data_IF_417864320264
#
_entry.id   IF_417864320264
#
_cell.length_a   1.000
_cell.length_b   1.000
_cell.length_c   1.000
_cell.angle_alpha   90.00
_cell.angle_beta   90.00
_cell.angle_gamma   90.00
#
_symmetry.space_group_name_H-M   'P 1'
#
loop_
_entity.id
_entity.type
_entity.pdbx_description
1 polymer ?
#
# COMPACT_ATOMS: atom_id res chain seq x y z
N UNK A 1 23.45 -12.52 -2.62
CA UNK A 1 22.44 -11.26 -2.65
C UNK A 1 21.27 -11.41 -3.50
N UNK A 2 20.38 -11.96 -3.04
CA UNK A 2 18.85 -11.73 -3.95
C UNK A 2 18.36 -10.11 -4.07
N UNK A 3 18.80 -9.33 -5.00
CA UNK A 3 18.02 -8.48 -5.20
C UNK A 3 16.83 -8.16 -4.71
N UNK A 4 16.37 -7.12 -3.13
CA UNK A 4 15.02 -7.01 -2.96
C UNK A 4 13.98 -6.80 -3.81
N UNK A 5 13.56 -7.48 -4.74
CA UNK A 5 12.57 -7.04 -5.84
C UNK A 5 11.33 -6.46 -5.30
N UNK A 6 10.58 -6.81 -4.17
CA UNK A 6 9.46 -6.35 -3.55
C UNK A 6 10.27 -4.89 -2.68
N UNK A 7 10.70 -4.67 -1.86
CA UNK A 7 11.09 -3.83 -1.50
C UNK A 7 11.33 -2.55 -2.43
N UNK A 8 11.66 -3.12 -3.81
CA UNK A 8 12.17 -1.66 -5.00
C UNK A 8 10.47 -1.49 -5.27
N UNK A 9 9.59 -2.48 -5.59
CA UNK A 9 8.31 -2.62 -6.15
C UNK A 9 7.62 -1.61 -5.57
N UNK A 10 7.45 -1.14 -3.71
CA UNK A 10 6.91 -0.86 -2.53
C UNK A 10 7.60 0.75 -3.08
N UNK A 11 9.01 1.24 -2.90
CA UNK A 11 9.79 1.96 -2.43
C UNK A 11 9.94 2.87 -4.05
N UNK A 12 9.55 2.19 -5.11
CA UNK A 12 10.13 2.93 -6.50
C UNK A 12 8.74 4.17 -6.80
N UNK A 13 7.48 3.61 -6.82
CA UNK A 13 6.81 4.93 -6.46
C UNK A 13 6.79 6.23 -5.33
N UNK A 14 7.26 5.91 -4.57
CA UNK A 14 7.50 6.90 -3.38
C UNK A 14 9.16 7.95 -3.94
N UNK A 15 10.22 7.03 -4.49
CA UNK A 15 11.20 7.56 -4.84
C UNK A 15 10.29 8.80 -5.70
N UNK A 16 9.69 8.44 -7.02
CA UNK A 16 8.97 8.99 -8.23
C UNK A 16 8.29 10.22 -7.43
N UNK A 17 7.59 10.36 -6.22
CA UNK A 17 6.86 11.41 -5.47
C UNK A 17 7.53 12.16 -5.21
N UNK A 18 8.62 11.57 -4.47
CA UNK A 18 10.10 13.03 -3.63
C UNK A 18 10.54 13.39 -4.81
N UNK A 19 10.99 12.67 -5.64
CA UNK A 19 11.27 13.73 -7.38
C UNK A 19 10.77 14.71 -7.64
N UNK A 20 9.52 14.44 -7.75
CA UNK A 20 8.74 15.76 -8.00
C UNK A 20 8.22 16.96 -7.14
N UNK A 21 7.83 15.78 -6.06
CA UNK A 21 8.19 17.16 -4.78
C UNK A 21 9.36 17.89 -5.27
N UNK A 22 10.56 18.12 -5.10
CA UNK A 22 11.59 18.32 -5.70
C UNK A 22 11.73 19.43 -7.18
N UNK A 23 10.66 19.12 -8.18
CA UNK A 23 10.48 19.35 -9.34
C UNK A 23 9.80 20.71 -9.40
N UNK A 24 8.98 20.60 -8.64
CA UNK A 24 7.77 21.60 -8.00
C UNK A 24 7.87 23.25 -8.57
N UNK A 25 9.13 23.26 -8.87
CA UNK A 25 9.60 24.78 -8.23
C UNK A 25 8.94 25.82 -9.47
N UNK A 26 8.31 25.50 -10.75
CA UNK A 26 8.08 26.46 -11.30
C UNK A 26 6.41 26.13 -11.84
N UNK A 27 5.41 27.09 -12.28
CA UNK A 27 4.17 27.16 -12.85
C UNK A 27 4.11 26.50 -14.08
N UNK A 28 5.27 26.23 -14.87
CA UNK A 28 4.97 26.00 -16.05
C UNK A 28 5.11 24.99 -16.86
N UNK A 29 5.18 23.61 -15.95
CA UNK A 29 5.90 22.38 -15.85
C UNK A 29 5.04 21.36 -15.68
N UNK A 30 3.69 21.58 -15.23
CA UNK A 30 2.82 20.64 -15.67
C UNK A 30 2.31 19.33 -16.47
N UNK A 31 3.24 19.66 -17.92
CA UNK A 31 3.85 18.95 -18.91
C UNK A 31 4.42 17.44 -18.44
N UNK A 32 6.10 18.20 -17.51
CA UNK A 32 6.80 17.55 -17.05
C UNK A 32 6.62 16.70 -15.73
N UNK A 33 5.77 16.69 -15.31
CA UNK A 33 5.53 16.57 -13.83
C UNK A 33 4.37 14.97 -14.13
N UNK A 34 3.55 15.29 -14.88
CA UNK A 34 3.12 14.40 -15.81
C UNK A 34 3.47 13.55 -16.61
N UNK A 35 4.49 13.63 -17.26
CA UNK A 35 5.91 12.97 -17.88
C UNK A 35 6.37 11.71 -17.01
N UNK A 36 7.21 12.64 -15.83
CA UNK A 36 7.62 11.59 -14.72
C UNK A 36 6.56 10.88 -13.93
N UNK A 37 5.73 11.42 -13.59
CA UNK A 37 4.63 10.26 -13.12
C UNK A 37 4.55 9.36 -13.67
N UNK A 38 4.43 9.66 -15.09
CA UNK A 38 3.88 8.35 -15.95
C UNK A 38 5.05 7.30 -16.01
N UNK A 39 6.15 8.00 -16.29
CA UNK A 39 7.42 7.18 -16.67
C UNK A 39 7.64 6.60 -15.21
N UNK A 40 7.37 7.16 -14.38
CA UNK A 40 7.80 6.19 -13.33
C UNK A 40 6.90 5.29 -12.24
N UNK A 41 5.36 4.91 -12.54
CA UNK A 41 4.23 4.33 -13.11
C UNK A 41 4.36 3.22 -13.95
N UNK A 42 4.54 3.42 -15.06
CA UNK A 42 5.19 2.61 -15.98
C UNK A 42 6.28 1.58 -15.74
N UNK A 43 7.11 2.29 -15.23
CA UNK A 43 8.36 1.40 -14.76
C UNK A 43 7.89 0.45 -13.69
N UNK A 44 7.42 1.04 -12.98
CA UNK A 44 6.70 0.28 -11.86
C UNK A 44 5.43 -0.48 -12.37
N UNK A 45 5.07 -0.65 -13.27
CA UNK A 45 4.08 -1.67 -14.27
C UNK A 45 4.42 -2.87 -14.48
N UNK A 46 6.20 -2.57 -15.26
CA UNK A 46 6.67 -2.96 -16.46
C UNK A 46 7.76 -4.58 -15.16
N UNK A 47 8.10 -3.76 -13.95
CA UNK A 47 8.63 -4.21 -12.52
C UNK A 47 7.65 -5.60 -12.26
N UNK A 48 6.31 -5.09 -11.96
CA UNK A 48 5.20 -6.05 -11.30
C UNK A 48 5.13 -7.42 -12.45
N UNK A 49 4.99 -6.95 -13.92
CA UNK A 49 5.03 -7.71 -14.59
C UNK A 49 6.11 -8.82 -14.95
N UNK A 50 6.87 -8.14 -14.98
CA UNK A 50 8.26 -9.30 -14.92
C UNK A 50 8.43 -9.96 -13.53
N UNK A 51 8.63 -9.35 -12.42
CA UNK A 51 7.82 -10.29 -10.92
C UNK A 51 7.03 -11.49 -11.45
N UNK A 52 5.44 -11.27 -12.04
CA UNK A 52 4.81 -12.38 -12.47
C UNK A 52 5.35 -13.45 -13.00
N UNK A 53 6.38 -12.91 -14.00
CA UNK A 53 7.06 -13.84 -14.73
C UNK A 53 8.11 -14.55 -14.21
N UNK A 54 8.37 -14.47 -13.32
CA UNK A 54 9.37 -14.85 -12.53
C UNK A 54 8.65 -16.05 -11.20
N UNK A 55 6.88 -15.57 -10.87
CA UNK A 55 6.40 -16.56 -10.03
C UNK A 55 6.40 -17.98 -10.60
N UNK A 56 6.44 -18.80 -9.60
CA UNK A 56 6.30 -20.05 -10.11
C UNK A 56 5.17 -20.37 -9.38
N UNK A 57 4.36 -20.67 -10.30
CA UNK A 57 2.49 -21.71 -9.68
C UNK A 57 2.48 -23.06 -9.30
N UNK A 58 3.75 -23.60 -9.43
CA UNK A 58 3.90 -25.06 -8.83
C UNK A 58 3.51 -25.12 -7.24
N UNK A 59 3.88 -24.11 -6.61
CA UNK A 59 4.38 -23.88 -5.06
C UNK A 59 3.06 -22.91 -4.67
N UNK A 60 2.59 -23.66 -3.50
CA UNK A 60 1.51 -22.45 -2.28
C UNK A 60 2.25 -22.30 -1.58
N UNK A 61 3.85 -21.97 -0.88
CA UNK A 61 4.63 -20.67 -0.23
C UNK A 61 4.78 -19.27 -0.68
N UNK A 62 4.77 -19.17 0.29
CA UNK A 62 5.23 -17.40 -0.07
C UNK A 62 6.65 -17.57 -1.34
N UNK A 63 6.86 -16.52 -1.56
CA UNK A 63 7.37 -16.24 -2.48
C UNK A 63 8.61 -15.17 -2.34
N UNK A 64 9.53 -14.73 -2.96
CA UNK A 64 10.40 -13.67 -2.96
C UNK A 64 9.99 -13.05 -1.44
N UNK A 65 10.26 -13.37 -0.66
CA UNK A 65 10.14 -13.34 1.32
C UNK A 65 11.67 -12.58 1.17
N UNK A 66 11.10 -11.30 1.64
CA UNK A 66 12.06 -10.11 2.35
C UNK A 66 11.95 -10.74 3.85
N UNK A 67 12.96 -10.95 4.52
CA UNK A 67 13.02 -10.41 6.01
C UNK A 67 13.84 -10.03 6.61
N UNK A 68 13.91 -8.52 7.08
CA UNK A 68 14.63 -7.91 7.98
C UNK A 68 13.96 -7.53 9.28
N UNK A 69 14.83 -7.49 10.46
CA UNK A 69 14.42 -7.07 11.78
C UNK A 69 14.42 -5.60 11.62
N UNK A 70 13.59 -5.03 12.01
CA UNK A 70 12.94 -3.36 12.14
C UNK A 70 13.03 -3.34 13.60
N UNK A 71 12.41 -3.89 14.56
CA UNK A 71 12.19 -3.46 16.06
C UNK A 71 12.76 -4.96 16.61
N UNK A 72 14.14 -4.88 17.14
CA UNK A 72 14.52 -6.23 17.95
C UNK A 72 13.56 -6.87 18.88
N UNK A 73 13.16 -8.27 18.38
CA UNK A 73 12.31 -9.12 19.50
C UNK A 73 10.80 -8.54 19.11
N UNK A 74 10.57 -7.72 18.63
CA UNK A 74 9.05 -7.03 17.78
C UNK A 74 8.26 -6.99 17.22
N UNK A 75 8.81 -7.01 15.64
CA UNK A 75 8.49 -6.33 14.57
C UNK A 75 9.14 -6.66 13.75
N UNK A 76 9.41 -7.58 12.67
CA UNK A 76 9.91 -7.64 11.03
C UNK A 76 9.43 -6.90 9.77
N UNK A 77 10.28 -6.32 9.72
CA UNK A 77 9.57 -5.97 8.15
C UNK A 77 9.94 -7.47 7.24
N UNK A 78 8.97 -7.92 7.15
CA UNK A 78 8.76 -9.19 6.24
C UNK A 78 7.32 -8.88 5.04
N UNK A 79 7.96 -9.24 3.95
CA UNK A 79 7.21 -9.22 2.45
C UNK A 79 7.58 -10.15 2.10
N UNK A 80 6.14 -10.59 1.19
CA UNK A 80 6.48 -11.88 0.55
C UNK A 80 5.19 -11.93 -0.51
N UNK A 81 5.03 -12.55 -1.57
CA UNK A 81 4.08 -12.53 -1.97
C UNK A 81 3.35 -14.13 -2.32
N UNK A 82 1.88 -14.66 -2.57
CA UNK A 82 1.37 -15.60 -3.05
C UNK A 82 0.99 -15.29 -4.45
N UNK A 83 -0.04 -16.15 -4.34
CA UNK A 83 -0.94 -16.10 -5.87
C UNK A 83 -1.94 -15.27 -5.85
N UNK A 84 -2.50 -14.93 -4.92
CA UNK A 84 -3.44 -13.71 -4.98
C UNK A 84 -2.88 -12.73 -4.94
N UNK A 85 -1.43 -12.37 -4.11
CA UNK A 85 -1.44 -10.91 -3.32
C UNK A 85 -0.41 -10.41 -5.11
N UNK A 86 -0.10 -11.57 -6.00
CA UNK A 86 0.52 -10.78 -7.40
C UNK A 86 -0.64 -10.26 -8.17
N UNK A 87 -1.54 -11.02 -7.88
CA UNK A 87 -2.97 -10.17 -8.85
C UNK A 87 -3.38 -8.83 -8.90
N UNK A 88 -3.64 -9.02 -7.29
CA UNK A 88 -3.44 -7.15 -6.86
C UNK A 88 -2.24 -6.59 -7.09
N UNK A 89 -1.27 -6.59 -6.52
CA UNK A 89 0.08 -6.06 -6.64
C UNK A 89 0.61 -5.63 -8.58
N UNK A 90 -0.53 -6.82 -9.83
CA UNK A 90 -0.37 -6.15 -10.87
C UNK A 90 -1.45 -5.05 -11.21
N UNK A 91 -2.58 -5.64 -10.76
CA UNK A 91 -4.00 -4.93 -10.70
C UNK A 91 -3.64 -3.24 -10.53
N UNK A 92 -3.06 -3.12 -9.37
CA UNK A 92 -2.98 -1.65 -8.77
C UNK A 92 -2.05 -0.82 -9.62
N UNK A 93 -0.26 -1.32 -9.98
CA UNK A 93 0.33 -0.89 -11.16
C UNK A 93 -0.04 -1.00 -12.61
N UNK A 94 -1.43 -1.40 -12.49
CA UNK A 94 -1.98 -1.57 -14.02
C UNK A 94 -3.03 -0.13 -13.96
N UNK A 95 -3.10 0.36 -12.84
CA UNK A 95 -4.44 1.54 -12.64
C UNK A 95 -3.34 2.72 -12.67
N UNK A 96 -2.47 2.28 -12.09
CA UNK A 96 -2.16 4.05 -11.78
C UNK A 96 -1.41 4.45 -12.84
N UNK A 97 -0.98 4.23 -13.65
CA UNK A 97 -0.64 4.64 -15.46
C UNK A 97 -1.98 5.39 -15.96
N UNK A 98 -3.18 4.44 -15.88
CA UNK A 98 -4.23 4.42 -16.64
C UNK A 98 -5.23 6.25 -16.09
N UNK A 99 -4.78 5.90 -14.57
CA UNK A 99 -5.33 7.06 -13.48
C UNK A 99 -4.89 8.33 -14.22
N UNK A 100 -3.52 8.46 -13.94
CA UNK A 100 -2.24 9.61 -14.43
C UNK A 100 -2.87 10.10 -16.18
N UNK A 101 -2.92 9.32 -17.00
CA UNK A 101 -3.75 9.56 -17.85
C UNK A 101 -5.15 10.35 -18.59
N UNK A 102 -5.67 10.00 -17.07
CA UNK A 102 -7.06 10.00 -17.80
C UNK A 102 -7.20 11.70 -17.00
N UNK A 103 -5.91 12.58 -15.89
CA UNK A 103 -6.17 13.48 -15.65
C UNK A 103 -6.11 14.62 -16.53
N UNK A 104 -5.65 14.42 -17.67
CA UNK A 104 -5.51 15.34 -18.68
C UNK A 104 -5.93 16.67 -18.46
N UNK A 105 -7.24 16.63 -18.42
CA UNK A 105 -8.30 17.49 -18.42
C UNK A 105 -9.50 17.82 -17.19
N UNK A 106 -8.87 17.23 -16.27
CA UNK A 106 -9.83 17.07 -15.28
C UNK A 106 -9.75 18.00 -13.54
N UNK A 107 -7.89 17.77 -14.06
CA UNK A 107 -7.62 18.64 -12.85
C UNK A 107 -6.74 19.98 -13.51
N UNK A 108 -7.29 20.63 -13.01
CA UNK A 108 -6.59 22.18 -13.52
C UNK A 108 -5.27 23.01 -12.95
N UNK A 109 -5.62 22.88 -11.13
CA UNK A 109 -4.94 23.24 -10.12
C UNK A 109 -4.28 22.02 -9.22
N UNK A 110 -3.03 22.45 -8.85
CA UNK A 110 -2.32 21.56 -7.72
C UNK A 110 -2.00 20.26 -8.29
N UNK A 111 -1.85 20.07 -9.78
CA UNK A 111 -1.60 18.82 -10.69
C UNK A 111 -0.78 18.06 -9.78
N UNK A 112 0.70 18.41 -9.85
CA UNK A 112 1.50 18.17 -9.13
C UNK A 112 1.39 17.17 -7.43
N UNK A 113 0.46 18.07 -7.00
CA UNK A 113 0.29 17.42 -5.46
C UNK A 113 -0.87 16.07 -5.78
N UNK A 114 -1.32 16.21 -6.66
CA UNK A 114 -2.31 14.98 -6.70
C UNK A 114 -1.27 13.60 -7.30
N UNK A 115 0.02 13.71 -8.54
CA UNK A 115 0.17 13.26 -8.63
C UNK A 115 1.08 12.43 -7.95
N UNK A 116 1.25 13.31 -6.80
CA UNK A 116 2.46 12.89 -5.64
C UNK A 116 1.67 12.01 -4.94
N UNK A 117 0.42 12.62 -4.97
CA UNK A 117 -0.83 12.12 -3.69
C UNK A 117 -1.53 10.35 -4.12
N UNK A 118 -1.40 9.90 -5.93
CA UNK A 118 -1.52 9.14 -6.49
C UNK A 118 -0.25 8.23 -6.02
N UNK A 119 0.85 8.70 -6.14
CA UNK A 119 2.28 7.77 -6.39
C UNK A 119 2.20 7.27 -4.97
N UNK A 120 2.24 8.16 -4.45
CA UNK A 120 2.55 8.07 -2.46
C UNK A 120 1.19 6.37 -2.00
N UNK A 121 0.17 6.58 -2.44
CA UNK A 121 -1.03 5.59 -2.50
C UNK A 121 -0.88 4.41 -3.25
N UNK A 122 0.02 4.66 -4.44
CA UNK A 122 0.35 3.33 -5.22
C UNK A 122 1.32 2.65 -4.38
N UNK A 123 2.26 2.93 -3.85
CA UNK A 123 3.18 2.49 -2.75
C UNK A 123 2.86 1.74 -1.61
N UNK A 124 1.94 2.18 -1.24
CA UNK A 124 1.13 1.51 0.26
C UNK A 124 0.58 0.86 0.12
N UNK A 125 -0.72 1.07 -1.34
CA UNK A 125 -0.95 -0.40 -1.22
C UNK A 125 -0.36 -1.48 -2.01
N UNK A 126 0.58 -1.42 -2.66
CA UNK A 126 1.56 -2.52 -2.78
C UNK A 126 2.11 -3.32 -1.65
N UNK A 127 2.53 -1.98 -0.70
CA UNK A 127 3.23 -2.50 0.84
C UNK A 127 1.65 -3.13 1.64
N UNK A 128 0.50 -3.03 1.48
CA UNK A 128 -0.42 -4.28 2.27
C UNK A 128 -0.46 -5.25 1.21
N UNK A 129 -0.66 -5.64 0.02
CA UNK A 129 -0.56 -6.56 -0.68
C UNK A 129 0.53 -7.53 -0.39
N UNK A 130 1.76 -7.17 0.09
CA UNK A 130 3.14 -7.65 0.17
C UNK A 130 3.51 -8.26 1.32
N UNK A 131 3.00 -7.84 2.51
CA UNK A 131 2.55 -7.71 3.93
C UNK A 131 2.82 -9.01 4.12
N UNK A 132 3.46 -9.45 5.33
CA UNK A 132 3.56 -10.70 5.90
C UNK A 132 3.44 -10.81 7.25
N UNK A 133 3.86 -9.59 8.10
CA UNK A 133 3.56 -9.27 9.27
C UNK A 133 2.19 -8.44 9.55
N UNK A 134 1.46 -8.95 10.83
CA UNK A 134 0.33 -8.10 10.83
C UNK A 134 0.54 -6.69 11.12
N UNK A 135 1.64 -6.46 11.64
CA UNK A 135 2.04 -4.76 12.26
C UNK A 135 2.53 -4.05 10.76
N UNK A 136 3.37 -4.61 9.71
CA UNK A 136 3.57 -3.87 8.95
C UNK A 136 2.51 -3.74 7.91
N UNK A 137 1.22 -4.69 7.73
CA UNK A 137 0.09 -4.70 7.07
C UNK A 137 -0.59 -3.21 7.22
N UNK A 138 -0.83 -3.10 9.06
CA UNK A 138 -1.96 -2.05 9.46
C UNK A 138 -1.20 -1.01 8.81
N UNK A 139 0.46 -0.82 9.41
CA UNK A 139 1.27 0.24 8.91
C UNK A 139 1.11 1.11 7.69
N UNK A 140 1.24 0.05 6.73
CA UNK A 140 0.69 0.40 5.46
C UNK A 140 -0.40 0.79 5.36
N UNK A 141 -1.46 -0.10 5.40
CA UNK A 141 -2.76 0.14 5.10
C UNK A 141 -3.06 1.64 5.81
N UNK A 142 -3.07 2.15 7.26
CA UNK A 142 -3.33 3.55 7.91
C UNK A 142 -2.72 4.56 7.37
N UNK A 143 -1.44 4.51 6.42
CA UNK A 143 -0.77 5.61 5.84
C UNK A 143 -1.20 5.54 4.24
N UNK A 144 -1.59 4.78 3.89
CA UNK A 144 -2.83 4.49 3.00
C UNK A 144 -4.22 5.74 2.42
N UNK A 145 -4.66 5.68 3.99
CA UNK A 145 -5.65 6.76 3.97
C UNK A 145 -5.42 8.39 4.04
N UNK A 146 -4.43 8.40 4.28
CA UNK A 146 -3.87 9.44 4.10
C UNK A 146 -3.62 10.42 2.94
N UNK A 147 -3.28 10.11 1.42
CA UNK A 147 -3.57 10.59 0.50
C UNK A 147 -4.78 10.39 -0.07
N UNK A 148 -5.72 9.09 0.05
CA UNK A 148 -6.85 8.72 0.10
C UNK A 148 -7.77 10.35 0.89
N UNK A 149 -7.57 10.69 1.82
CA UNK A 149 -8.04 12.15 2.39
C UNK A 149 -7.65 13.06 1.67
N UNK A 150 -6.94 13.06 1.32
CA UNK A 150 -6.08 15.02 0.68
C UNK A 150 -6.78 14.32 -0.75
N UNK A 151 -6.69 13.62 -1.31
CA UNK A 151 -7.73 13.14 -2.85
C UNK A 151 -8.89 13.84 -2.56
N UNK A 152 -9.83 13.54 -2.25
CA UNK A 152 -11.25 13.37 -1.55
C UNK A 152 -11.35 15.20 -1.53
N UNK A 153 -10.38 15.22 -0.69
CA UNK A 153 -10.95 16.64 0.27
C UNK A 153 -9.94 17.60 -0.21
N UNK A 154 -9.51 18.14 -1.18
CA UNK A 154 -9.11 18.92 -2.04
C UNK A 154 -9.42 18.80 -3.45
N UNK A 155 -9.50 17.64 -4.01
CA UNK A 155 -10.01 17.43 -5.59
C UNK A 155 -11.64 16.90 -5.52
N UNK A 156 -12.10 16.37 -4.57
CA UNK A 156 -13.72 16.34 -4.68
C UNK A 156 -14.79 17.12 -5.39
N UNK A 157 -15.94 16.92 -4.98
CA UNK A 157 -16.88 17.89 -5.86
C UNK A 157 -17.20 18.68 -4.50
N UNK A 158 -18.58 19.09 -4.71
CA UNK A 158 -18.94 20.08 -3.83
C UNK A 158 -19.07 20.40 -2.56
N UNK A 159 -19.32 18.67 -1.74
CA UNK A 159 -19.39 18.84 -0.33
C UNK A 159 -17.55 18.11 0.00
N UNK A 160 -16.49 18.22 -0.74
CA UNK A 160 -15.73 17.67 -0.82
C UNK A 160 -15.02 17.67 0.74
N UNK A 161 -14.70 19.00 1.63
CA UNK A 161 -14.41 18.66 2.88
C UNK A 161 -15.27 17.53 3.92
N UNK A 162 -16.73 17.88 4.18
CA UNK A 162 -17.52 16.97 4.98
C UNK A 162 -17.39 15.50 4.36
N UNK A 163 -16.86 15.30 2.67
CA UNK A 163 -16.67 13.91 2.53
C UNK A 163 -15.95 12.90 2.47
N UNK A 164 -14.37 14.06 2.77
CA UNK A 164 -13.19 13.63 3.60
C UNK A 164 -12.84 13.41 4.95
N UNK A 165 -13.78 14.33 5.99
CA UNK A 165 -14.47 13.69 6.98
C UNK A 165 -14.59 12.84 7.25
N UNK A 166 -15.88 12.43 6.72
CA UNK A 166 -16.92 11.33 6.95
C UNK A 166 -16.16 10.04 6.57
N UNK A 167 -15.86 10.11 5.84
CA UNK A 167 -14.67 8.84 5.15
C UNK A 167 -13.58 8.84 5.87
N UNK A 168 -12.79 9.48 6.32
CA UNK A 168 -11.79 9.56 7.25
C UNK A 168 -11.95 8.90 8.64
N UNK A 169 -12.84 9.20 9.62
CA UNK A 169 -13.39 8.97 10.56
C UNK A 169 -13.71 7.55 10.36
N UNK A 170 -14.84 7.58 9.51
CA UNK A 170 -15.75 5.77 9.52
C UNK A 170 -14.03 5.07 9.39
N UNK A 171 -12.97 5.06 8.49
CA UNK A 171 -11.99 4.43 8.17
C UNK A 171 -11.27 4.23 9.91
N UNK A 172 -10.74 5.33 10.04
CA UNK A 172 -10.32 5.27 11.18
C UNK A 172 -10.78 4.36 12.59
N UNK A 173 -12.15 4.58 12.85
CA UNK A 173 -12.33 3.61 13.56
C UNK A 173 -12.44 1.97 13.35
N UNK A 174 -12.79 2.25 12.13
CA UNK A 174 -12.51 0.52 11.67
C UNK A 174 -11.37 0.21 12.25
N UNK A 175 -10.35 1.02 11.71
CA UNK A 175 -9.02 0.16 11.98
C UNK A 175 -8.43 0.40 12.97
N UNK A 176 -8.76 1.26 14.02
CA UNK A 176 -8.76 1.01 15.37
C UNK A 176 -8.98 -0.38 15.71
N UNK A 177 -10.17 -0.53 15.75
CA UNK A 177 -11.17 -1.83 16.26
C UNK A 177 -9.89 -3.00 15.55
N UNK A 178 -9.28 -2.69 14.79
CA UNK A 178 -8.39 -3.92 13.67
C UNK A 178 -7.21 -3.97 14.37
N UNK A 179 -6.62 -2.93 15.10
CA UNK A 179 -5.10 -2.64 15.78
C UNK A 179 -5.26 -3.61 17.33
N UNK A 180 -6.96 -3.39 17.86
CA UNK A 180 -7.06 -3.93 19.36
C UNK A 180 -6.99 -5.17 19.02
N UNK A 181 -7.54 -6.09 17.82
CA UNK A 181 -7.47 -7.16 17.02
C UNK A 181 -5.96 -7.93 16.95
N UNK A 182 -5.00 -6.98 16.55
CA UNK A 182 -3.47 -7.54 16.44
C UNK A 182 -2.71 -7.18 17.34
N UNK A 183 -3.43 -6.46 18.30
CA UNK A 183 -2.42 -6.49 19.78
C UNK A 183 -2.69 -7.92 20.44
N UNK A 184 -4.60 -7.98 20.69
CA UNK A 184 -5.16 -8.99 21.21
C UNK A 184 -4.04 -10.59 20.63
N UNK A 185 -4.19 -10.62 19.20
CA UNK A 185 -2.79 -11.36 18.83
C UNK A 185 -1.83 -11.73 19.59
N UNK A 186 -0.93 -10.86 19.29
CA UNK A 186 0.17 -10.81 19.76
C UNK A 186 0.29 -11.37 21.05
N UNK A 187 -0.76 -10.71 22.04
CA UNK A 187 -0.45 -11.17 23.54
C UNK A 187 -1.40 -12.53 23.54
N UNK A 188 -1.79 -13.45 22.59
CA UNK A 188 -1.99 -14.57 22.56
C UNK A 188 -0.91 -15.94 22.20
N UNK A 189 -0.44 -15.31 21.03
CA UNK A 189 0.13 -16.09 20.04
C UNK A 189 1.81 -15.32 20.59
N UNK A 190 2.19 -14.74 21.02
CA UNK A 190 3.53 -14.28 20.84
C UNK A 190 4.29 -13.49 19.71
N UNK A 191 3.52 -13.61 18.30
CA UNK A 191 4.12 -13.19 17.41
C UNK A 191 3.17 -12.39 16.09
N UNK A 192 3.54 -11.51 15.29
CA UNK A 192 2.92 -10.63 14.72
C UNK A 192 3.13 -11.34 12.86
N UNK A 193 3.74 -12.16 12.86
CA UNK A 193 4.05 -13.22 11.84
C UNK A 193 3.08 -14.31 11.43
N UNK A 194 2.48 -13.60 9.92
CA UNK A 194 1.23 -13.98 9.37
C UNK A 194 1.40 -15.59 9.17
N UNK A 195 2.89 -16.01 8.77
CA UNK A 195 2.81 -17.45 8.50
C UNK A 195 3.30 -18.29 9.74
N UNK A 196 3.69 -17.56 10.67
CA UNK A 196 3.87 -18.35 12.12
C UNK A 196 2.41 -18.56 12.63
N UNK A 197 1.62 -17.35 12.76
CA UNK A 197 0.07 -17.46 12.86
C UNK A 197 -0.68 -18.58 12.68
N UNK A 198 -0.70 -18.96 10.97
CA UNK A 198 -1.28 -19.70 10.09
C UNK A 198 -0.47 -21.62 11.02
N UNK A 199 0.39 -21.28 11.36
CA UNK A 199 0.85 -22.92 11.97
C UNK A 199 0.22 -22.78 13.13
N UNK A 200 0.50 -22.01 13.78
CA UNK A 200 -0.26 -22.39 15.71
C UNK A 200 -1.65 -22.13 15.89
N UNK A 201 -2.66 -21.57 15.11
CA UNK A 201 -3.71 -21.91 14.63
C UNK A 201 -3.97 -20.43 16.30
N UNK A 202 -5.04 -20.45 15.94
CA UNK A 202 -5.80 -19.92 17.12
C UNK A 202 -7.07 -20.17 17.95
N UNK A 203 -7.29 -20.13 19.22
CA UNK A 203 -7.90 -20.96 20.18
C UNK A 203 -9.51 -20.65 19.41
N UNK A 204 -10.47 -21.06 19.22
CA UNK A 204 -11.88 -20.97 18.74
C UNK A 204 -12.84 -20.11 19.60
N UNK A 205 -12.60 -20.00 20.55
CA UNK A 205 -12.81 -18.67 21.31
C UNK A 205 -12.84 -17.64 21.42
N UNK A 206 -11.52 -17.14 20.48
CA UNK A 206 -11.09 -15.73 20.55
C UNK A 206 -11.06 -15.51 18.75
N UNK A 207 -11.35 -16.30 17.94
CA UNK A 207 -11.60 -16.28 16.62
C UNK A 207 -13.06 -15.38 16.33
N UNK A 208 -14.01 -15.85 16.73
CA UNK A 208 -15.18 -14.96 16.53
C UNK A 208 -15.14 -13.49 16.69
N UNK A 209 -13.98 -13.00 18.19
CA UNK A 209 -14.33 -11.55 18.29
C UNK A 209 -13.34 -10.92 17.73
N UNK A 210 -12.15 -11.81 17.23
CA UNK A 210 -11.52 -11.33 15.98
C UNK A 210 -11.35 -10.99 15.04
N UNK A 211 -12.21 -12.12 14.59
CA UNK A 211 -12.93 -12.02 13.21
C UNK A 211 -13.94 -10.78 13.24
N UNK A 212 -14.67 -10.49 13.99
CA UNK A 212 -15.60 -9.14 14.00
C UNK A 212 -14.42 -7.62 14.23
N UNK A 213 -13.81 -7.89 14.86
CA UNK A 213 -12.73 -6.77 14.62
C UNK A 213 -11.89 -6.41 13.30
N UNK A 214 -11.73 -7.61 12.72
CA UNK A 214 -11.13 -7.45 11.55
C UNK A 214 -11.94 -6.91 10.26
N UNK A 215 -13.32 -7.30 10.44
CA UNK A 215 -14.49 -6.79 9.55
C UNK A 215 -15.16 -5.66 9.80
N UNK A 216 -14.96 -5.02 10.87
CA UNK A 216 -15.29 -3.51 11.59
C UNK A 216 -14.42 -2.25 10.38
#
# INVERSE_FOLDING_TARGET
MNFPILSSLILLPAVGALFLFFTRSNKENNITVKYVALFTSLVNFFLSVYLWILFDQSTSEFQFVEDRVWIKDLINYKVGIDGISILFIILTTFITPLCIISVNNSIKNRLSEFLIAILIMESFMIGVFCSLDLVVFYLFFEAGLIPMFLIIGIWGGTRRVYSAFKFFLFTLLGSVLMLIAIISIYWISGTTDVVQLYELGIDAKYQNLLWLAFFS
#
